data_IF_387834227161
#
_entry.id   IF_387834227161
#
_cell.length_a   1.000
_cell.length_b   1.000
_cell.length_c   1.000
_cell.angle_alpha   90.00
_cell.angle_beta   90.00
_cell.angle_gamma   90.00
#
_symmetry.space_group_name_H-M   'P 1'
#
loop_
_entity.id
_entity.type
_entity.pdbx_description
1 polymer ?
#
# COMPACT_ATOMS: atom_id res chain seq x y z
N UNK A 1 -16.31 51.34 -36.24
CA UNK A 1 -16.20 49.53 -37.50
C UNK A 1 -15.64 48.84 -36.16
N UNK A 2 -16.64 48.53 -35.52
CA UNK A 2 -16.46 47.74 -34.45
C UNK A 2 -15.84 46.06 -34.52
N UNK A 3 -14.57 45.59 -34.79
CA UNK A 3 -14.27 44.49 -35.25
C UNK A 3 -14.60 42.85 -34.11
N UNK A 4 -15.92 42.36 -34.49
CA UNK A 4 -16.57 41.29 -34.00
C UNK A 4 -15.20 40.34 -34.43
N UNK A 5 -14.10 39.50 -32.98
CA UNK A 5 -13.26 38.77 -33.10
C UNK A 5 -14.42 37.69 -33.08
N UNK A 6 -14.65 36.80 -33.76
CA UNK A 6 -15.31 35.21 -33.72
C UNK A 6 -14.60 34.47 -33.08
N UNK A 7 -15.56 33.78 -31.88
CA UNK A 7 -14.81 32.41 -30.73
C UNK A 7 -14.16 31.52 -31.48
N UNK A 8 -15.05 30.99 -32.85
CA UNK A 8 -14.67 29.69 -33.79
C UNK A 8 -13.43 29.00 -34.18
N UNK A 9 -12.24 30.34 -34.32
CA UNK A 9 -11.09 30.10 -34.41
C UNK A 9 -10.37 29.77 -33.05
N UNK A 10 -10.97 30.04 -32.07
CA UNK A 10 -9.96 29.85 -31.07
C UNK A 10 -10.39 28.34 -30.52
N UNK A 11 -11.34 28.17 -30.90
CA UNK A 11 -12.30 26.75 -30.74
C UNK A 11 -11.63 25.33 -31.27
N UNK A 12 -11.44 25.80 -32.59
CA UNK A 12 -10.65 24.46 -33.27
C UNK A 12 -9.46 24.52 -33.03
N UNK A 13 -8.38 25.83 -32.55
CA UNK A 13 -7.18 25.41 -31.97
C UNK A 13 -6.73 24.72 -30.45
N UNK A 14 -8.28 24.92 -29.87
CA UNK A 14 -8.45 24.04 -28.36
C UNK A 14 -8.37 22.81 -28.63
N UNK A 15 -9.28 21.98 -30.23
CA UNK A 15 -9.85 20.82 -30.66
C UNK A 15 -8.66 20.08 -30.58
N UNK A 16 -7.22 20.59 -31.63
CA UNK A 16 -6.35 20.00 -31.57
C UNK A 16 -5.03 19.67 -30.61
N UNK A 17 -5.17 20.88 -29.94
CA UNK A 17 -4.65 20.69 -28.45
C UNK A 17 -5.27 19.66 -27.49
N UNK A 18 -6.07 19.53 -27.30
CA UNK A 18 -7.10 18.91 -26.68
C UNK A 18 -6.42 17.41 -26.97
N UNK A 19 -7.13 17.52 -28.79
CA UNK A 19 -5.97 15.67 -29.03
C UNK A 19 -4.82 15.24 -28.77
N UNK A 20 -3.93 16.61 -28.98
CA UNK A 20 -2.47 15.99 -28.57
C UNK A 20 -2.28 16.05 -27.50
N UNK A 21 -2.98 16.66 -26.20
CA UNK A 21 -3.20 16.32 -24.98
C UNK A 21 -3.21 14.73 -23.98
N UNK A 22 -4.84 14.45 -25.27
CA UNK A 22 -5.37 13.09 -24.98
C UNK A 22 -4.54 12.20 -25.80
N UNK A 23 -3.69 12.22 -26.83
CA UNK A 23 -2.45 11.33 -27.37
C UNK A 23 -0.97 11.13 -26.32
N UNK A 24 -1.11 12.24 -25.61
CA UNK A 24 0.23 11.83 -24.78
C UNK A 24 -0.39 11.06 -23.38
N UNK A 25 -1.42 11.87 -22.48
CA UNK A 25 -1.91 10.74 -21.78
C UNK A 25 -2.07 9.40 -21.90
N UNK A 26 -2.86 8.79 -22.95
CA UNK A 26 -2.91 7.59 -23.72
C UNK A 26 -1.42 7.08 -23.54
N UNK A 27 -0.25 7.51 -23.83
CA UNK A 27 0.97 7.00 -23.56
C UNK A 27 1.83 6.75 -22.37
N UNK A 28 0.87 7.66 -21.54
CA UNK A 28 1.79 7.57 -19.88
C UNK A 28 0.20 6.94 -19.11
N UNK A 29 -0.81 6.59 -19.85
CA UNK A 29 -1.66 5.64 -18.87
C UNK A 29 -1.63 5.10 -17.56
N UNK A 30 -2.22 5.78 -16.19
CA UNK A 30 -1.79 4.70 -14.97
C UNK A 30 -1.79 3.82 -15.14
N UNK A 31 -0.88 3.15 -14.64
CA UNK A 31 -0.69 1.36 -14.56
C UNK A 31 -1.51 1.19 -13.19
N UNK A 32 -1.88 -0.17 -12.74
CA UNK A 32 -1.79 -0.62 -11.52
C UNK A 32 -1.16 -0.05 -10.52
N UNK A 33 0.13 -0.42 -10.79
CA UNK A 33 1.28 -0.25 -9.70
C UNK A 33 1.09 1.30 -9.36
N UNK A 34 0.73 2.64 -10.12
CA UNK A 34 0.62 3.55 -9.97
C UNK A 34 -1.09 3.89 -8.58
N UNK A 35 -1.68 2.89 -8.60
CA UNK A 35 -2.46 2.65 -7.61
C UNK A 35 -2.28 2.17 -6.59
N UNK A 36 -1.25 1.51 -6.19
CA UNK A 36 -0.56 0.62 -5.49
C UNK A 36 -0.23 1.48 -4.47
N UNK A 37 0.05 1.07 -3.05
CA UNK A 37 0.76 1.79 -2.09
C UNK A 37 1.48 0.68 -1.65
N UNK A 38 2.95 1.02 -2.29
CA UNK A 38 4.28 -0.03 -1.53
C UNK A 38 4.57 1.04 -1.14
N UNK A 39 4.37 0.55 0.28
CA UNK A 39 5.24 1.49 1.01
C UNK A 39 6.27 0.93 0.68
N UNK A 40 7.80 2.12 0.40
CA UNK A 40 9.03 1.29 -0.08
C UNK A 40 9.74 1.20 1.55
N UNK A 41 10.46 -0.32 1.17
CA UNK A 41 11.16 -0.54 2.95
C UNK A 41 11.97 0.37 2.88
N UNK A 42 12.05 1.05 4.14
CA UNK A 42 12.72 2.27 4.92
C UNK A 42 13.28 1.51 5.80
N UNK A 43 14.58 0.69 5.72
CA UNK A 43 15.14 -0.10 7.16
C UNK A 43 15.15 1.31 8.03
N UNK A 44 14.91 0.95 9.71
CA UNK A 44 14.95 1.94 10.38
C UNK A 44 16.51 1.77 10.99
N UNK A 45 17.36 1.53 9.96
CA UNK A 45 18.97 1.73 10.12
C UNK A 45 19.45 1.47 9.19
N UNK A 46 19.93 1.95 8.56
CA UNK A 46 20.71 2.23 7.42
C UNK A 46 21.84 1.48 7.72
N UNK A 47 21.96 0.26 7.34
CA UNK A 47 23.51 -0.65 7.69
C UNK A 47 24.46 -1.01 5.92
N UNK A 48 25.33 -0.87 5.80
CA UNK A 48 26.06 -1.21 4.24
C UNK A 48 25.80 -3.27 4.58
N UNK A 49 24.97 -3.45 3.20
CA UNK A 49 24.10 -4.62 3.20
C UNK A 49 25.00 -5.23 2.02
N UNK A 50 25.74 -6.60 2.08
CA UNK A 50 26.57 -7.10 1.50
C UNK A 50 25.85 -7.35 0.12
N UNK A 51 26.20 -7.56 -1.29
CA UNK A 51 25.34 -7.22 -2.37
C UNK A 51 24.66 -8.77 -2.68
N UNK A 52 24.69 -9.72 -1.91
CA UNK A 52 24.21 -11.41 -2.35
C UNK A 52 22.89 -11.13 -1.01
N UNK A 53 22.38 -10.50 -0.21
CA UNK A 53 21.55 -10.01 0.31
C UNK A 53 20.29 -9.40 -0.13
N UNK A 54 18.85 -9.30 -0.56
CA UNK A 54 17.50 -9.22 -0.87
C UNK A 54 17.64 -7.46 -0.24
N UNK A 55 17.49 -6.91 -0.65
CA UNK A 55 17.62 -5.06 0.22
C UNK A 55 16.15 -4.92 -0.29
N UNK A 56 15.16 -5.07 -1.17
CA UNK A 56 13.91 -4.66 -1.50
C UNK A 56 13.06 -6.27 -0.83
N UNK A 57 11.80 -6.08 -0.16
CA UNK A 57 10.24 -6.56 0.09
C UNK A 57 10.00 -7.14 -1.24
N UNK A 58 10.38 -8.85 -0.49
CA UNK A 58 9.02 -9.65 -1.33
C UNK A 58 7.97 -9.55 -1.28
N UNK A 59 7.19 -9.52 -2.87
CA UNK A 59 6.10 -9.26 -3.06
C UNK A 59 4.70 -10.03 -2.04
N UNK A 60 5.23 -11.59 -1.71
CA UNK A 60 4.97 -12.68 -1.44
C UNK A 60 4.43 -12.05 0.15
N UNK A 61 5.17 -12.02 0.61
CA UNK A 61 5.08 -11.20 2.18
C UNK A 61 4.17 -10.53 2.63
N UNK A 62 3.32 -9.28 1.69
CA UNK A 62 1.87 -9.34 1.92
C UNK A 62 0.83 -10.16 1.81
N UNK A 63 1.07 -11.29 1.01
CA UNK A 63 -0.17 -12.28 0.90
C UNK A 63 -0.56 -12.66 2.85
N UNK A 64 -1.68 -12.64 2.39
CA UNK A 64 -2.48 -13.27 3.60
C UNK A 64 -1.77 -14.59 4.45
N UNK A 65 -1.56 -15.65 2.86
CA UNK A 65 -1.60 -17.08 3.25
C UNK A 65 0.16 -17.53 3.85
N UNK A 66 1.01 -16.15 3.85
CA UNK A 66 2.03 -16.36 5.01
C UNK A 66 2.02 -16.40 6.26
N UNK A 67 0.77 -15.38 6.79
CA UNK A 67 0.60 -15.16 8.12
C UNK A 67 0.05 -15.89 8.60
N UNK A 68 -1.04 -16.98 8.05
CA UNK A 68 -1.87 -17.97 8.35
C UNK A 68 -0.06 -19.54 9.16
N UNK A 69 0.79 -19.10 8.42
CA UNK A 69 2.30 -19.98 8.76
C UNK A 69 2.96 -19.77 9.62
N UNK A 70 2.66 -18.29 10.29
CA UNK A 70 3.70 -17.49 10.92
C UNK A 70 3.33 -18.38 12.47
N UNK A 71 4.35 -18.07 12.88
CA UNK A 71 4.14 -18.36 14.91
C UNK A 71 3.78 -16.96 15.83
N UNK A 72 2.68 -17.13 16.92
CA UNK A 72 2.44 -16.04 17.73
C UNK A 72 3.21 -15.16 17.82
N UNK A 73 4.37 -15.45 18.59
CA UNK A 73 5.51 -14.25 18.61
C UNK A 73 5.84 -13.55 17.41
N UNK A 74 6.14 -14.43 16.20
CA UNK A 74 6.06 -13.56 14.53
C UNK A 74 4.70 -12.56 14.43
N UNK A 75 3.63 -12.67 14.90
CA UNK A 75 2.67 -11.86 14.66
C UNK A 75 2.27 -10.71 15.61
N UNK A 76 2.72 -10.73 16.74
CA UNK A 76 2.78 -10.01 17.87
C UNK A 76 3.71 -9.18 17.85
N UNK A 77 4.99 -9.42 17.37
CA UNK A 77 6.11 -8.49 16.65
C UNK A 77 5.57 -7.65 15.56
N UNK A 78 5.23 -8.32 14.50
CA UNK A 78 4.62 -7.50 13.62
C UNK A 78 3.35 -6.33 13.82
N UNK A 79 2.47 -7.26 15.10
CA UNK A 79 1.54 -6.22 15.52
C UNK A 79 2.04 -4.95 16.32
N UNK A 80 3.07 -5.25 16.89
CA UNK A 80 3.64 -3.83 17.54
C UNK A 80 4.46 -3.03 16.92
N UNK A 81 5.20 -3.48 15.99
CA UNK A 81 6.56 -2.78 15.32
C UNK A 81 6.36 -2.66 14.00
N UNK A 82 5.19 -3.02 13.30
CA UNK A 82 5.39 -2.10 12.25
C UNK A 82 3.34 -1.76 11.97
N UNK A 83 3.44 -0.56 12.87
CA UNK A 83 2.13 -0.13 12.95
C UNK A 83 2.04 1.21 11.96
N UNK A 84 0.44 0.81 11.67
CA UNK A 84 -0.08 2.16 10.43
C UNK A 84 -0.12 1.07 8.99
N UNK A 85 0.50 -0.24 9.27
CA UNK A 85 0.72 -1.04 7.59
C UNK A 85 -0.29 -1.89 7.75
N UNK A 86 -0.54 -2.29 6.75
CA UNK A 86 -1.23 -3.58 5.96
C UNK A 86 -0.85 -4.33 6.65
N UNK A 87 0.64 -5.23 6.44
CA UNK A 87 1.18 -5.97 7.63
C UNK A 87 0.74 -6.42 9.05
N UNK A 88 0.43 -4.91 9.58
CA UNK A 88 -0.09 -5.21 11.03
C UNK A 88 -2.06 -5.41 11.01
N UNK A 89 -2.72 -5.64 9.86
CA UNK A 89 -3.68 -5.57 9.44
C UNK A 89 -4.34 -7.19 9.71
N UNK A 90 -3.23 -7.71 8.95
CA UNK A 90 -3.04 -8.81 8.38
C UNK A 90 -2.46 -9.79 9.63
N UNK A 91 -1.37 -9.58 10.61
CA UNK A 91 -1.49 -10.03 11.71
C UNK A 91 -1.91 -9.90 12.70
N UNK A 92 -3.06 -9.02 12.32
CA UNK A 92 -4.42 -8.67 13.57
C UNK A 92 -5.42 -9.86 13.20
N UNK A 93 -5.71 -9.70 11.96
CA UNK A 93 -6.62 -11.24 11.77
C UNK A 93 -6.47 -12.58 11.72
N UNK A 94 -5.20 -12.95 11.27
CA UNK A 94 -4.59 -14.09 12.28
C UNK A 94 -4.81 -14.52 13.81
N UNK A 95 -3.93 -13.06 14.24
CA UNK A 95 -4.27 -13.49 15.69
C UNK A 95 -5.84 -13.42 16.34
N UNK A 96 -7.16 -13.04 15.83
CA UNK A 96 -8.12 -13.23 15.51
C UNK A 96 -8.77 -14.65 15.39
N UNK A 97 -8.19 -15.30 14.57
CA UNK A 97 -8.78 -16.50 13.97
C UNK A 97 -8.09 -17.60 15.00
N UNK A 98 -6.96 -17.06 15.88
CA UNK A 98 -6.17 -18.17 16.77
C UNK A 98 -7.17 -17.64 18.24
N UNK A 99 -8.22 -17.29 17.68
CA UNK A 99 -8.84 -16.95 19.49
C UNK A 99 -8.12 -15.93 20.05
N UNK A 100 -7.39 -14.82 19.27
CA UNK A 100 -7.04 -13.81 20.88
C UNK A 100 -7.84 -12.86 20.64
N UNK A 101 -7.94 -11.97 21.54
CA UNK A 101 -8.63 -11.03 21.37
C UNK A 101 -7.89 -9.67 22.11
N UNK A 102 -8.30 -8.54 21.50
CA UNK A 102 -7.12 -6.61 21.63
C UNK A 102 -7.72 -6.44 22.41
N UNK A 103 -7.12 -6.27 23.73
CA UNK A 103 -7.89 -5.00 24.76
C UNK A 103 -7.36 -3.44 24.49
N UNK A 104 -8.11 -2.71 23.32
CA UNK A 104 -7.66 -1.21 23.63
C UNK A 104 -7.25 -0.53 24.76
N UNK A 105 -7.21 -1.01 26.01
CA UNK A 105 -6.90 0.09 26.99
C UNK A 105 -5.69 -0.26 27.29
N UNK A 106 -5.06 -1.61 27.34
CA UNK A 106 -3.84 -2.13 27.43
C UNK A 106 -2.95 -2.51 26.31
N UNK A 107 -3.82 -1.95 25.17
CA UNK A 107 -2.66 -2.63 23.43
C UNK A 107 -2.24 -3.24 24.18
N UNK A 108 -2.94 -5.26 24.56
CA UNK A 108 -2.44 -6.42 24.89
C UNK A 108 -3.37 -7.36 24.42
N UNK A 109 -2.82 -8.49 23.58
CA UNK A 109 -3.90 -8.94 23.34
C UNK A 109 -3.73 -10.16 23.86
N UNK A 110 -4.81 -10.96 24.56
CA UNK A 110 -5.37 -11.99 25.30
C UNK A 110 -6.24 -12.92 24.49
N UNK A 111 -5.57 -14.32 25.18
CA UNK A 111 -6.22 -15.56 24.88
C UNK A 111 -7.51 -15.48 25.56
N UNK A 112 -8.35 -15.76 24.21
CA UNK A 112 -9.73 -16.26 24.67
C UNK A 112 -9.68 -17.83 25.44
N UNK A 113 -9.49 -17.90 26.74
CA UNK A 113 -9.56 -19.29 27.35
C UNK A 113 -11.13 -19.68 27.23
N UNK A 114 -11.23 -20.94 26.67
CA UNK A 114 -12.37 -21.37 27.05
C UNK A 114 -12.00 -21.94 28.06
N UNK A 115 -13.41 -21.50 28.70
CA UNK A 115 -13.80 -22.29 30.48
C UNK A 115 -14.12 -23.48 30.93
N UNK A 116 -13.25 -24.72 30.95
CA UNK A 116 -13.62 -26.05 30.92
C UNK A 116 -14.02 -26.45 32.83
#
# INVERSE_FOLDING_TARGET
AAQGKTPAAAARGRESMDFALLGLSHKHMPTAHDSEYIAPYTPRQAAPIPRDFPTSLHTSVQSPGVFERMNMDTLFFIFYHQQGTYAQYLASQELKRKNWWFHKKYSTWFLQQEAK
#
